data_IF_595321679769
#
_entry.id   IF_595321679769
#
_cell.length_a   1.000
_cell.length_b   1.000
_cell.length_c   1.000
_cell.angle_alpha   90.00
_cell.angle_beta   90.00
_cell.angle_gamma   90.00
#
_symmetry.space_group_name_H-M   'P 1'
#
loop_
_entity.id
_entity.type
_entity.pdbx_description
1 polymer ?
#
# COMPACT_ATOMS: atom_id res chain seq x y z
N UNK A 1 1.94 -35.61 -42.72
CA UNK A 1 0.95 -34.88 -41.95
C UNK A 1 2.12 -34.67 -40.08
N UNK A 2 1.93 -33.38 -40.19
CA UNK A 2 2.64 -32.49 -39.11
C UNK A 2 2.24 -32.34 -38.13
N UNK A 3 2.21 -33.07 -36.71
CA UNK A 3 1.34 -33.05 -35.58
C UNK A 3 1.38 -32.02 -35.03
N UNK A 4 0.58 -31.00 -34.91
CA UNK A 4 0.11 -30.01 -34.73
C UNK A 4 0.26 -29.79 -32.70
N UNK A 5 1.33 -29.66 -32.53
CA UNK A 5 1.55 -29.66 -31.01
C UNK A 5 0.98 -28.39 -30.16
N UNK A 6 -0.41 -28.48 -29.59
CA UNK A 6 -0.98 -28.09 -29.17
C UNK A 6 -0.35 -27.41 -27.74
N UNK A 7 0.57 -26.20 -28.02
CA UNK A 7 1.28 -25.64 -26.98
C UNK A 7 0.84 -25.11 -25.87
N UNK A 8 0.87 -25.03 -24.35
CA UNK A 8 0.54 -24.94 -23.36
C UNK A 8 -0.53 -23.41 -23.24
N UNK A 9 -2.44 -23.70 -22.96
CA UNK A 9 -2.59 -22.85 -22.44
C UNK A 9 -2.89 -23.23 -20.61
N UNK A 10 -2.73 -24.62 -20.24
CA UNK A 10 -2.86 -25.00 -19.15
C UNK A 10 -1.74 -24.49 -18.65
N UNK A 11 -0.54 -24.25 -18.77
CA UNK A 11 1.02 -22.95 -17.73
C UNK A 11 0.56 -21.98 -17.68
N UNK A 12 -0.29 -21.34 -18.18
CA UNK A 12 -0.76 -19.71 -18.38
C UNK A 12 -1.68 -19.42 -16.99
N UNK A 13 -2.48 -20.22 -16.63
CA UNK A 13 -3.36 -20.36 -15.67
C UNK A 13 -3.01 -20.46 -14.33
N UNK A 14 -2.36 -21.69 -14.00
CA UNK A 14 -1.43 -22.00 -12.77
C UNK A 14 -0.13 -21.56 -12.54
N UNK A 15 0.24 -20.79 -13.47
CA UNK A 15 1.93 -19.31 -13.25
C UNK A 15 0.70 -17.93 -12.96
N UNK A 16 -0.11 -17.50 -13.61
CA UNK A 16 -1.05 -16.78 -12.98
C UNK A 16 -1.25 -16.16 -11.11
N UNK A 17 -2.16 -17.61 -10.84
CA UNK A 17 -2.67 -18.08 -9.85
C UNK A 17 -1.36 -17.95 -8.51
N UNK A 18 0.02 -19.18 -9.00
CA UNK A 18 0.58 -18.43 -8.39
C UNK A 18 1.63 -17.35 -7.91
N UNK A 19 1.31 -16.65 -9.02
CA UNK A 19 2.28 -15.05 -8.71
C UNK A 19 1.55 -14.23 -8.04
N UNK A 20 -0.43 -14.63 -8.15
CA UNK A 20 -1.00 -13.97 -7.13
C UNK A 20 -0.54 -14.34 -5.72
N UNK A 21 -1.14 -15.29 -5.51
CA UNK A 21 -0.73 -16.23 -4.02
C UNK A 21 0.69 -15.44 -3.57
N UNK A 22 1.59 -15.13 -4.43
CA UNK A 22 3.00 -15.10 -3.72
C UNK A 22 2.98 -13.05 -3.68
N UNK A 23 2.44 -12.74 -4.46
CA UNK A 23 2.01 -10.92 -3.81
C UNK A 23 0.92 -10.83 -2.69
N UNK A 24 0.25 -11.52 -2.62
CA UNK A 24 -0.83 -11.41 -1.63
C UNK A 24 -0.20 -12.35 -0.22
N UNK A 25 0.35 -13.33 -0.39
CA UNK A 25 1.33 -13.42 1.00
C UNK A 25 2.38 -12.48 1.57
N UNK A 26 3.20 -11.31 0.63
CA UNK A 26 4.03 -10.56 0.58
C UNK A 26 4.16 -9.49 -0.51
N UNK A 27 3.40 -8.46 0.08
CA UNK A 27 2.65 -6.98 -0.85
C UNK A 27 3.94 -6.19 -1.36
N UNK A 28 5.21 -6.68 -0.58
CA UNK A 28 6.72 -6.07 -0.85
C UNK A 28 7.51 -6.79 -1.65
N UNK A 29 7.26 -7.26 -2.18
CA UNK A 29 8.19 -8.79 -2.83
C UNK A 29 8.68 -8.21 -3.91
N UNK A 30 9.82 -8.27 -4.36
CA UNK A 30 10.38 -7.33 -5.73
C UNK A 30 10.40 -8.59 -6.94
N UNK A 31 10.35 -7.74 -8.31
CA UNK A 31 9.83 -8.70 -9.04
C UNK A 31 10.76 -9.85 -9.33
N UNK A 32 12.07 -9.61 -9.34
CA UNK A 32 13.34 -10.56 -9.44
C UNK A 32 12.81 -11.89 -8.83
N UNK A 33 12.87 -11.76 -7.65
CA UNK A 33 12.98 -12.56 -6.38
C UNK A 33 11.51 -13.10 -6.75
N UNK A 34 10.14 -13.08 -7.05
CA UNK A 34 9.25 -13.12 -7.44
C UNK A 34 9.21 -14.31 -8.96
N UNK A 35 10.19 -13.64 -10.07
CA UNK A 35 10.21 -13.91 -10.79
C UNK A 35 10.96 -15.32 -10.94
N UNK A 36 12.16 -15.60 -9.95
CA UNK A 36 12.96 -16.84 -9.61
C UNK A 36 12.23 -17.80 -8.77
N UNK A 37 11.26 -17.32 -8.08
CA UNK A 37 10.53 -17.85 -7.32
C UNK A 37 9.44 -18.94 -7.85
N UNK A 38 9.07 -18.64 -9.21
CA UNK A 38 7.80 -18.69 -10.31
C UNK A 38 8.58 -19.86 -11.47
N UNK A 39 9.98 -19.59 -10.95
CA UNK A 39 10.79 -20.54 -12.57
C UNK A 39 10.20 -19.27 -13.78
N UNK A 40 10.43 -18.95 -13.73
CA UNK A 40 9.82 -17.62 -14.92
C UNK A 40 11.36 -16.63 -15.41
N UNK A 41 11.03 -15.73 -16.62
CA UNK A 41 11.87 -14.75 -16.77
C UNK A 41 11.68 -13.49 -16.28
N UNK A 42 11.84 -12.40 -16.03
CA UNK A 42 12.05 -11.43 -15.17
C UNK A 42 11.03 -10.99 -15.76
N UNK A 43 10.86 -10.78 -17.56
CA UNK A 43 9.94 -9.85 -18.36
C UNK A 43 8.39 -10.80 -18.50
N UNK A 44 8.62 -12.10 -18.09
CA UNK A 44 6.91 -12.96 -18.03
C UNK A 44 6.47 -12.39 -17.21
N UNK A 45 7.31 -12.40 -15.30
CA UNK A 45 6.91 -11.77 -14.44
C UNK A 45 5.92 -10.87 -14.74
N UNK A 46 6.99 -9.56 -15.11
CA UNK A 46 6.49 -8.45 -15.19
C UNK A 46 5.09 -8.23 -15.78
N UNK A 47 5.11 -9.00 -16.96
CA UNK A 47 3.49 -9.24 -17.86
C UNK A 47 2.82 -9.80 -16.89
N UNK A 48 3.21 -10.66 -16.10
CA UNK A 48 2.19 -11.66 -15.23
C UNK A 48 1.53 -10.40 -14.19
N UNK A 49 2.24 -9.79 -13.86
CA UNK A 49 2.07 -8.72 -12.39
C UNK A 49 1.12 -7.33 -12.88
N UNK A 50 1.99 -6.78 -13.99
CA UNK A 50 1.45 -5.55 -14.66
C UNK A 50 0.06 -5.63 -15.39
N UNK A 51 0.18 -6.78 -16.41
CA UNK A 51 -0.81 -6.78 -17.48
C UNK A 51 -1.79 -7.87 -17.18
N UNK A 52 -1.53 -8.68 -16.79
CA UNK A 52 -2.38 -10.07 -16.28
C UNK A 52 -3.34 -9.74 -14.91
N UNK A 53 -2.60 -9.77 -14.09
CA UNK A 53 -2.71 -8.87 -12.39
C UNK A 53 -3.29 -7.94 -12.32
N UNK A 54 -3.00 -7.13 -13.47
CA UNK A 54 -3.05 -5.52 -12.93
C UNK A 54 -2.69 -4.90 -12.01
N UNK A 55 -1.68 -5.35 -10.98
CA UNK A 55 -1.21 -4.80 -10.34
C UNK A 55 0.09 -3.59 -10.61
N UNK A 56 -0.27 -2.90 -9.30
CA UNK A 56 0.42 -1.38 -9.47
C UNK A 56 1.26 -1.43 -8.21
N UNK A 57 3.17 -0.67 -8.66
CA UNK A 57 3.62 -0.44 -7.15
C UNK A 57 3.40 0.71 -6.71
N UNK A 58 3.25 0.92 -5.17
CA UNK A 58 2.81 2.00 -4.34
C UNK A 58 3.99 2.22 -3.37
N UNK A 59 4.05 3.66 -3.67
CA UNK A 59 4.68 3.90 -2.62
C UNK A 59 4.34 3.24 -1.30
N UNK A 60 4.45 3.03 0.39
CA UNK A 60 4.65 3.38 1.77
C UNK A 60 4.15 4.62 1.83
N UNK A 61 3.27 4.53 2.49
CA UNK A 61 3.02 5.71 3.41
C UNK A 61 3.66 6.08 4.76
N UNK A 62 3.95 6.46 5.02
CA UNK A 62 4.21 6.91 6.72
C UNK A 62 3.15 7.01 7.71
N UNK A 63 3.47 6.25 8.61
CA UNK A 63 2.79 6.35 9.58
C UNK A 63 3.37 6.59 10.92
N UNK A 64 2.67 7.97 11.44
CA UNK A 64 3.24 8.42 12.38
C UNK A 64 3.76 7.85 13.66
N UNK A 65 3.32 6.55 13.94
CA UNK A 65 3.50 5.69 15.17
C UNK A 65 2.57 4.63 15.06
N UNK A 66 3.68 3.52 15.67
CA UNK A 66 2.89 2.02 15.58
C UNK A 66 2.19 1.99 16.78
N UNK A 67 1.22 1.57 16.80
CA UNK A 67 -0.18 1.46 17.45
C UNK A 67 0.01 0.01 18.22
N UNK A 68 -0.22 -0.14 19.23
CA UNK A 68 -0.84 -2.10 20.24
C UNK A 68 -2.06 -1.69 19.63
N UNK A 69 -2.52 -2.97 19.85
CA UNK A 69 -3.67 -3.51 19.83
C UNK A 69 -5.15 -2.62 20.69
N UNK A 70 -4.47 -2.45 22.31
CA UNK A 70 -4.94 -1.53 23.46
C UNK A 70 -5.53 0.15 23.10
N UNK A 71 -4.31 0.30 22.26
CA UNK A 71 -4.39 1.94 21.44
C UNK A 71 -5.28 1.93 20.64
N UNK A 72 -5.66 0.86 19.74
CA UNK A 72 -6.39 0.50 18.68
C UNK A 72 -7.63 0.20 18.99
N UNK A 73 -8.08 -0.56 20.21
CA UNK A 73 -9.12 -0.92 20.60
C UNK A 73 -9.98 0.77 21.20
N UNK A 74 -8.95 1.56 22.12
CA UNK A 74 -9.38 3.28 22.54
C UNK A 74 -9.75 3.92 21.55
N UNK A 75 -9.08 3.82 20.41
CA UNK A 75 -9.32 4.56 19.02
C UNK A 75 -10.35 3.97 18.98
N UNK A 76 -10.69 3.33 18.47
CA UNK A 76 -12.02 2.63 17.92
C UNK A 76 -13.10 3.05 18.70
N UNK A 77 -13.15 2.65 20.08
CA UNK A 77 -14.06 3.22 21.35
C UNK A 77 -14.80 4.56 21.12
N UNK A 78 -13.43 5.50 21.31
CA UNK A 78 -13.80 7.07 21.22
C UNK A 78 -14.25 7.06 19.61
N UNK A 79 -13.81 6.68 18.07
CA UNK A 79 -14.50 7.11 17.54
C UNK A 79 -15.89 6.73 17.79
N UNK A 80 -15.91 5.56 18.02
CA UNK A 80 -17.60 5.14 17.69
C UNK A 80 -18.47 5.98 18.89
N UNK A 81 -17.93 6.37 19.86
CA UNK A 81 -18.64 7.36 20.56
C UNK A 81 -18.93 8.91 20.27
N UNK A 82 -18.13 9.23 19.63
CA UNK A 82 -17.63 10.44 18.55
C UNK A 82 -18.64 10.00 17.63
N UNK A 83 -19.40 9.66 16.68
CA UNK A 83 -19.74 8.99 15.88
C UNK A 83 -21.38 9.04 16.09
N UNK A 84 -21.67 8.29 17.49
CA UNK A 84 -23.03 8.46 17.79
C UNK A 84 -23.41 10.04 18.33
N UNK A 85 -22.30 10.38 19.17
CA UNK A 85 -22.67 11.79 19.23
C UNK A 85 -23.18 12.92 18.22
N UNK A 86 -22.58 12.18 17.20
CA UNK A 86 -22.42 13.59 15.74
C UNK A 86 -23.76 12.64 15.18
N UNK A 87 -24.50 11.78 15.77
CA UNK A 87 -25.93 11.38 14.98
C UNK A 87 -26.94 12.06 15.99
N UNK A 88 -26.65 12.25 17.39
CA UNK A 88 -27.62 12.81 18.16
C UNK A 88 -28.22 14.42 18.16
N UNK A 89 -27.26 14.62 17.86
CA UNK A 89 -26.61 16.09 18.27
C UNK A 89 -26.65 17.29 17.05
N UNK A 90 -27.04 17.45 15.96
CA UNK A 90 -26.53 17.72 14.65
C UNK A 90 -25.70 19.27 14.64
N UNK A 91 -25.88 19.97 16.05
CA UNK A 91 -25.31 20.79 16.47
C UNK A 91 -23.68 20.67 17.21
N UNK A 92 -23.36 19.24 17.06
CA UNK A 92 -22.04 18.92 17.72
C UNK A 92 -20.95 19.33 17.26
N UNK A 93 -20.85 19.13 15.90
CA UNK A 93 -19.61 19.81 15.59
C UNK A 93 -19.07 21.40 16.11
N UNK A 94 -20.54 22.16 15.69
CA UNK A 94 -20.50 23.77 15.64
C UNK A 94 -19.92 24.31 17.54
N UNK A 95 -19.84 23.11 18.41
CA UNK A 95 -19.70 23.32 19.59
C UNK A 95 -18.09 23.40 19.84
N UNK A 96 -17.48 22.44 18.99
CA UNK A 96 -16.03 22.26 18.69
C UNK A 96 -14.86 23.34 18.05
N UNK A 97 -14.35 23.00 19.36
CA UNK A 97 -13.16 24.46 19.26
C UNK A 97 -11.63 23.53 19.36
N UNK A 98 -11.25 23.11 18.51
CA UNK A 98 -9.52 22.77 18.41
C UNK A 98 -8.80 23.75 18.27
N UNK A 99 -7.87 23.63 19.03
CA UNK A 99 -6.11 24.33 18.59
C UNK A 99 -4.88 22.79 18.23
N UNK A 100 -4.10 23.45 17.94
CA UNK A 100 -3.13 22.41 17.75
C UNK A 100 -2.14 23.26 17.75
N UNK A 101 -0.75 22.83 17.97
CA UNK A 101 0.89 24.34 18.17
C UNK A 101 1.44 23.07 16.39
N UNK A 102 1.90 24.03 15.53
CA UNK A 102 2.43 23.87 14.61
C UNK A 102 3.91 23.99 14.83
N UNK A 103 5.41 23.60 14.09
CA UNK A 103 6.31 23.78 14.25
C UNK A 103 6.53 24.76 12.85
N UNK A 104 7.06 26.12 13.41
CA UNK A 104 7.17 27.16 11.97
C UNK A 104 8.62 27.35 12.03
N UNK A 105 8.92 26.94 10.69
CA UNK A 105 10.76 26.80 10.28
C UNK A 105 10.88 28.34 10.19
N UNK A 106 12.18 29.02 10.69
CA UNK A 106 12.26 30.77 10.55
C UNK A 106 13.38 30.58 9.23
N UNK A 107 13.85 29.79 8.48
CA UNK A 107 14.30 29.14 7.17
C UNK A 107 14.18 28.00 6.25
N UNK A 108 13.72 28.36 5.15
CA UNK A 108 13.65 27.29 4.40
C UNK A 108 14.66 27.63 3.30
N UNK A 109 15.52 26.45 3.22
CA UNK A 109 16.50 26.75 1.95
C UNK A 109 15.57 26.38 0.38
N UNK A 110 15.65 27.88 -0.26
CA UNK A 110 15.15 27.71 -1.35
C UNK A 110 15.87 26.39 -2.62
N UNK A 111 17.77 26.45 -1.82
CA UNK A 111 18.38 25.66 -3.07
C UNK A 111 18.71 25.07 -2.76
N UNK A 112 19.00 23.60 -3.13
CA UNK A 112 19.67 22.35 -2.28
C UNK A 112 20.82 22.92 -2.21
N UNK A 113 21.58 23.10 -2.79
CA UNK A 113 23.21 23.92 -1.78
C UNK A 113 23.12 24.57 -0.68
N UNK A 114 21.71 25.15 -0.01
CA UNK A 114 21.63 26.10 0.90
C UNK A 114 21.05 25.19 2.02
N UNK A 115 20.68 24.07 1.38
CA UNK A 115 19.81 22.74 2.44
C UNK A 115 21.23 21.88 2.99
N UNK A 116 22.70 22.00 2.72
CA UNK A 116 24.02 21.41 3.10
C UNK A 116 24.21 22.74 4.10
N UNK A 117 24.20 23.59 4.21
CA UNK A 117 24.89 24.61 5.26
C UNK A 117 24.47 24.45 6.28
N UNK A 118 25.27 23.96 7.57
CA UNK A 118 24.57 23.89 8.93
C UNK A 118 25.14 25.17 9.40
#
# INVERSE_FOLDING_TARGET
MIRDQARKTVTTADLIDKVDDLVRSDRRVILRMLAVKVDVSVGTGWTTVYDRLRYRKVSAQWVPKQLTDQHKEMCMGLSFQHLFRYHEDLAFLERIVTCNESWCRQYEPETKPDSMKW
#
